data_IF_933021595626
#
_entry.id   IF_933021595626
#
_cell.length_a   1.000
_cell.length_b   1.000
_cell.length_c   1.000
_cell.angle_alpha   90.00
_cell.angle_beta   90.00
_cell.angle_gamma   90.00
#
_symmetry.space_group_name_H-M   'P 1'
#
loop_
_entity.id
_entity.type
_entity.pdbx_description
1 polymer ?
#
# COMPACT_ATOMS: atom_id res chain seq x y z
N UNK A 1 9.20 -5.50 20.78
CA UNK A 1 8.41 -6.11 19.81
C UNK A 1 7.84 -5.26 18.59
N UNK A 2 7.44 -5.45 17.63
CA UNK A 2 7.48 -4.74 16.65
C UNK A 2 6.17 -3.19 17.20
N UNK A 3 5.68 -2.34 16.59
CA UNK A 3 4.97 -0.75 17.39
C UNK A 3 3.86 -0.94 16.55
N UNK A 4 2.49 -1.76 17.49
CA UNK A 4 1.15 -1.84 16.71
C UNK A 4 1.04 -0.23 16.30
N UNK A 5 0.07 -0.32 15.46
CA UNK A 5 -1.07 0.95 15.07
C UNK A 5 -2.17 0.87 15.72
N UNK A 6 -3.07 1.67 16.26
CA UNK A 6 -4.03 2.05 16.69
C UNK A 6 -4.67 2.30 15.38
N UNK A 7 -5.94 1.75 14.98
CA UNK A 7 -6.95 1.57 13.78
C UNK A 7 -8.26 2.59 14.62
N UNK A 8 -9.08 3.35 13.69
CA UNK A 8 -10.56 3.73 14.33
C UNK A 8 -11.45 2.27 14.02
N UNK A 9 -12.58 2.68 14.73
CA UNK A 9 -13.58 1.50 14.81
C UNK A 9 -14.33 1.91 13.01
N UNK A 10 -14.30 0.61 12.34
CA UNK A 10 -15.19 1.60 11.31
C UNK A 10 -16.41 -0.30 11.29
N UNK A 11 -17.87 -0.01 10.48
CA UNK A 11 -18.75 -1.41 10.18
C UNK A 11 -18.73 -1.06 9.10
N UNK A 12 -18.51 -2.75 8.65
CA UNK A 12 -19.67 -3.04 6.97
C UNK A 12 -20.50 -2.19 7.23
N UNK A 13 -21.65 -2.25 8.28
CA UNK A 13 -23.08 -1.81 8.39
C UNK A 13 -22.81 -0.16 7.74
N UNK A 14 -21.93 0.62 7.73
CA UNK A 14 -21.81 1.73 7.41
C UNK A 14 -21.81 2.40 5.76
N UNK A 15 -21.16 0.81 5.25
CA UNK A 15 -21.39 0.89 4.34
C UNK A 15 -22.47 0.49 2.73
N UNK A 16 -23.59 -0.08 3.96
CA UNK A 16 -24.94 -0.46 3.47
C UNK A 16 -25.60 0.35 2.30
N UNK A 17 -25.51 1.72 2.30
CA UNK A 17 -26.18 2.31 1.52
C UNK A 17 -25.54 2.40 0.09
N UNK A 18 -24.38 2.00 0.27
CA UNK A 18 -22.90 2.58 -1.12
C UNK A 18 -23.07 1.44 -2.00
N UNK A 19 -22.80 0.27 -1.03
CA UNK A 19 -22.65 -0.88 -2.09
C UNK A 19 -24.15 -1.76 -1.83
N UNK A 20 -24.60 -2.10 -1.06
CA UNK A 20 -25.92 -2.83 -1.20
C UNK A 20 -25.89 -3.29 0.15
N UNK A 21 -27.34 -4.32 0.65
CA UNK A 21 -27.11 -5.58 1.57
C UNK A 21 -26.76 -6.49 0.77
N UNK A 22 -26.60 -7.18 -0.22
CA UNK A 22 -26.43 -8.27 -1.00
C UNK A 22 -24.84 -8.46 -0.42
N UNK A 23 -24.11 -7.25 -1.03
CA UNK A 23 -22.82 -7.50 -0.77
C UNK A 23 -22.06 -7.49 0.22
N UNK A 24 -22.60 -6.88 1.43
CA UNK A 24 -22.22 -6.80 2.90
C UNK A 24 -22.54 -8.46 2.95
N UNK A 25 -23.88 -9.11 2.82
CA UNK A 25 -23.68 -10.25 3.41
C UNK A 25 -23.10 -11.31 2.59
N UNK A 26 -22.84 -10.89 1.30
CA UNK A 26 -21.95 -11.93 1.08
C UNK A 26 -20.27 -11.83 1.37
N UNK A 27 -19.75 -10.59 1.83
CA UNK A 27 -18.64 -10.66 2.84
C UNK A 27 -18.53 -11.55 3.90
N UNK A 28 -19.85 -10.97 4.79
CA UNK A 28 -19.89 -11.67 5.93
C UNK A 28 -20.00 -13.31 6.13
N UNK A 29 -20.58 -13.77 4.85
CA UNK A 29 -20.37 -15.69 4.50
C UNK A 29 -19.30 -16.26 4.48
N UNK A 30 -18.27 -15.25 3.32
CA UNK A 30 -16.96 -15.88 3.06
C UNK A 30 -16.01 -15.58 4.30
N UNK A 31 -16.55 -13.95 5.40
CA UNK A 31 -15.62 -14.48 6.33
C UNK A 31 -15.43 -15.37 7.39
N UNK A 32 -16.76 -15.78 7.45
CA UNK A 32 -17.52 -16.91 8.57
C UNK A 32 -16.69 -17.87 8.99
N UNK A 33 -15.91 -18.60 8.22
CA UNK A 33 -14.70 -19.72 8.16
C UNK A 33 -13.89 -19.41 8.38
N UNK A 34 -12.90 -18.24 8.71
CA UNK A 34 -12.10 -17.22 9.38
C UNK A 34 -12.16 -16.78 10.19
N UNK A 35 -13.22 -16.94 10.87
CA UNK A 35 -13.44 -16.04 12.29
C UNK A 35 -12.77 -16.24 13.31
N UNK A 36 -12.13 -15.49 13.99
CA UNK A 36 -10.96 -15.67 15.26
C UNK A 36 -9.59 -15.80 14.76
N UNK A 37 -9.53 -15.84 13.48
CA UNK A 37 -7.84 -15.59 12.34
C UNK A 37 -7.04 -14.77 13.12
N UNK A 38 -6.13 -14.71 13.46
CA UNK A 38 -5.13 -14.05 14.06
C UNK A 38 -4.00 -13.81 12.52
N UNK A 39 -4.66 -12.23 12.27
CA UNK A 39 -4.06 -11.80 10.88
C UNK A 39 -2.93 -10.48 11.05
N UNK A 40 -1.99 -10.59 10.85
CA UNK A 40 -0.91 -9.17 11.03
C UNK A 40 -0.71 -8.80 9.54
N UNK A 41 -0.64 -7.47 9.60
CA UNK A 41 -0.32 -6.78 8.61
C UNK A 41 1.25 -5.85 8.85
N UNK A 42 2.18 -5.91 8.18
CA UNK A 42 3.40 -5.55 8.25
C UNK A 42 3.87 -4.05 6.74
N UNK A 43 3.51 -2.86 7.34
CA UNK A 43 4.11 -2.34 6.82
C UNK A 43 5.35 -0.96 7.51
N UNK A 44 5.88 0.06 6.46
CA UNK A 44 7.19 0.95 6.50
C UNK A 44 6.36 1.88 7.50
N UNK A 45 5.22 2.37 6.89
CA UNK A 45 4.66 3.11 8.03
C UNK A 45 3.07 3.56 8.26
N UNK A 46 2.88 3.78 9.41
CA UNK A 46 1.59 4.36 10.17
C UNK A 46 1.09 5.50 9.50
N UNK A 47 1.71 6.11 9.07
CA UNK A 47 1.50 7.81 8.26
C UNK A 47 2.14 8.11 7.21
N UNK A 48 1.39 9.19 6.24
CA UNK A 48 1.54 9.08 4.65
C UNK A 48 1.83 8.12 3.74
N UNK A 49 1.10 7.78 2.64
CA UNK A 49 1.12 7.67 1.79
C UNK A 49 -0.23 6.42 1.32
N UNK A 50 -0.62 5.76 0.33
CA UNK A 50 -1.62 5.08 0.02
C UNK A 50 -1.61 3.68 0.88
N UNK A 51 -0.62 3.08 1.22
CA UNK A 51 -0.67 1.75 1.80
C UNK A 51 -0.76 1.76 3.63
N UNK A 52 -0.74 2.90 4.20
CA UNK A 52 -1.00 3.47 5.44
C UNK A 52 -3.12 4.34 5.47
N UNK A 53 -2.71 4.53 4.10
CA UNK A 53 -5.02 5.15 3.84
C UNK A 53 -5.41 3.95 3.78
N UNK A 54 -4.76 2.51 3.59
CA UNK A 54 -5.87 1.57 2.65
C UNK A 54 -5.95 0.50 4.49
N UNK A 55 -4.70 0.43 4.93
CA UNK A 55 -5.08 -0.39 6.28
C UNK A 55 -6.01 0.37 6.97
N UNK A 56 -5.58 1.76 7.52
CA UNK A 56 -6.39 2.91 8.50
C UNK A 56 -8.01 1.93 8.17
N UNK A 57 -8.67 1.64 7.03
CA UNK A 57 -10.17 1.52 6.68
C UNK A 57 -10.10 0.37 6.54
N UNK A 58 -9.27 -0.82 6.03
CA UNK A 58 -9.20 -2.32 5.72
C UNK A 58 -9.33 -2.96 7.37
N UNK A 59 -8.11 -2.89 7.85
CA UNK A 59 -7.70 -3.23 9.07
C UNK A 59 -9.53 -3.09 10.07
N UNK A 60 -10.17 -1.95 10.27
CA UNK A 60 -11.15 -2.07 11.05
C UNK A 60 -12.71 -2.90 10.66
N UNK A 61 -12.11 -3.20 9.14
CA UNK A 61 -13.29 -3.91 8.31
C UNK A 61 -12.84 -5.34 8.65
N UNK A 62 -12.02 -5.71 8.30
CA UNK A 62 -11.44 -7.41 8.71
C UNK A 62 -11.74 -7.69 10.44
N UNK A 63 -12.08 -6.60 11.37
CA UNK A 63 -11.97 -6.76 12.44
C UNK A 63 -13.56 -6.60 12.69
N UNK A 64 -14.49 -6.30 12.09
CA UNK A 64 -15.65 -6.16 12.03
C UNK A 64 -16.51 -7.37 11.68
N UNK A 65 -15.86 -7.89 10.51
CA UNK A 65 -16.04 -9.14 9.62
C UNK A 65 -15.57 -10.52 10.90
N UNK A 66 -15.30 -10.19 12.10
CA UNK A 66 -14.46 -11.48 13.27
C UNK A 66 -13.09 -11.65 13.22
N UNK A 67 -11.95 -11.12 12.47
CA UNK A 67 -11.01 -11.42 12.39
C UNK A 67 -9.81 -11.15 13.37
N UNK A 68 -9.30 -11.49 14.18
CA UNK A 68 -8.18 -11.17 14.93
C UNK A 68 -6.81 -10.48 14.13
N UNK A 69 -7.09 -9.30 13.68
CA UNK A 69 -6.58 -8.29 12.82
C UNK A 69 -5.64 -7.18 13.57
N UNK A 70 -4.42 -7.48 13.40
CA UNK A 70 -3.27 -6.43 13.73
C UNK A 70 -2.76 -5.66 12.54
N UNK A 71 -2.23 -4.77 12.60
CA UNK A 71 -1.89 -4.00 11.64
C UNK A 71 0.45 -3.18 12.67
N UNK A 72 1.46 -3.33 12.41
CA UNK A 72 2.28 -3.08 12.72
C UNK A 72 3.70 -2.54 11.56
N UNK A 73 3.83 -1.52 12.39
CA UNK A 73 5.08 -1.19 11.71
C UNK A 73 6.54 -1.44 12.06
N UNK A 74 7.33 -1.51 10.73
CA UNK A 74 9.21 -2.09 10.68
C UNK A 74 9.49 -0.86 11.52
N UNK A 75 10.70 -1.24 12.08
CA UNK A 75 11.24 -0.13 12.69
C UNK A 75 12.19 0.15 11.81
N UNK A 76 12.72 1.60 11.29
CA UNK A 76 13.47 1.79 9.98
C UNK A 76 14.12 3.49 10.87
N UNK A 77 15.71 3.45 10.40
CA UNK A 77 15.95 4.86 10.29
C UNK A 77 16.30 5.45 9.16
N UNK A 78 17.12 6.76 9.17
CA UNK A 78 16.90 7.26 7.66
C UNK A 78 17.48 6.74 6.68
N UNK A 79 18.66 6.17 7.26
CA UNK A 79 19.69 5.09 6.10
C UNK A 79 18.67 4.08 5.55
N UNK A 80 17.96 3.55 6.13
CA UNK A 80 16.96 2.72 5.90
C UNK A 80 15.85 3.21 4.82
N UNK A 81 15.68 4.19 5.41
CA UNK A 81 14.54 4.89 4.41
C UNK A 81 14.63 5.61 2.90
N UNK A 82 16.46 6.18 2.90
CA UNK A 82 16.87 5.92 2.02
C UNK A 82 17.79 4.91 0.87
N UNK A 83 17.93 4.16 1.44
CA UNK A 83 17.75 2.16 0.84
C UNK A 83 16.48 1.83 0.05
N UNK A 84 15.50 1.94 1.26
CA UNK A 84 14.06 1.46 0.45
C UNK A 84 13.53 2.29 -0.49
N UNK A 85 14.02 3.61 -0.72
CA UNK A 85 13.88 4.73 -1.35
C UNK A 85 14.24 4.66 -2.93
N UNK A 86 15.28 4.14 -3.06
CA UNK A 86 16.22 3.92 -4.33
C UNK A 86 15.74 2.14 -4.52
N UNK A 87 16.08 1.55 -3.96
CA UNK A 87 14.95 0.83 -4.41
C UNK A 87 13.42 0.16 -4.88
N UNK A 88 12.74 1.49 -4.15
CA UNK A 88 11.20 1.46 -4.92
C UNK A 88 11.47 2.57 -6.07
N UNK A 89 12.40 3.39 -6.18
CA UNK A 89 12.42 4.07 -7.54
C UNK A 89 13.32 2.73 -8.48
N UNK A 90 13.81 2.34 -8.15
CA UNK A 90 14.59 1.00 -9.07
C UNK A 90 13.90 -0.23 -9.48
N UNK A 91 12.78 -0.01 -8.62
CA UNK A 91 11.96 -0.94 -9.03
C UNK A 91 10.75 -1.01 -9.96
N UNK A 92 10.56 0.48 -9.77
CA UNK A 92 9.95 1.38 -10.76
C UNK A 92 10.38 1.84 -12.05
N UNK A 93 11.69 1.44 -12.45
CA UNK A 93 12.60 1.59 -13.57
C UNK A 93 13.94 2.60 -13.71
N UNK A 94 13.97 3.37 -12.57
CA UNK A 94 15.33 3.88 -12.82
C UNK A 94 16.42 3.41 -12.78
N UNK A 95 17.54 3.60 -13.57
CA UNK A 95 18.68 2.39 -13.61
C UNK A 95 19.60 2.38 -12.83
N UNK A 96 19.47 3.36 -11.54
CA UNK A 96 20.17 3.57 -10.39
C UNK A 96 19.47 2.21 -9.27
N UNK A 97 20.62 0.81 -9.45
CA UNK A 97 20.34 0.22 -8.40
C UNK A 97 20.82 0.81 -6.65
N UNK A 98 20.66 0.19 -5.85
CA UNK A 98 21.47 0.11 -4.46
C UNK A 98 22.53 -0.16 -4.30
N UNK A 99 23.43 0.21 -3.50
CA UNK A 99 24.55 -0.05 -3.40
C UNK A 99 24.64 -1.12 -2.61
N UNK A 100 26.07 -1.97 -2.36
CA UNK A 100 25.88 -2.85 -1.43
C UNK A 100 25.91 -2.86 -0.04
N UNK A 101 26.10 -1.63 0.19
CA UNK A 101 25.96 -0.62 1.46
C UNK A 101 24.05 -0.98 1.88
N UNK A 102 23.46 -0.21 1.37
CA UNK A 102 22.16 -0.39 0.92
C UNK A 102 21.72 -1.21 1.09
N UNK A 103 22.43 -2.22 0.82
CA UNK A 103 21.05 -4.01 0.43
C UNK A 103 21.92 -4.16 1.96
N UNK A 104 22.72 -3.93 2.20
CA UNK A 104 23.54 -4.92 4.19
C UNK A 104 22.52 -4.03 5.49
N UNK A 105 22.13 -2.63 4.58
CA UNK A 105 21.18 -1.84 5.58
C UNK A 105 19.83 -2.54 5.94
N UNK A 106 19.54 -2.55 4.45
CA UNK A 106 18.00 -2.86 4.43
C UNK A 106 17.74 -4.57 5.21
N UNK A 107 19.39 -5.40 4.73
CA UNK A 107 18.82 -6.68 5.47
C UNK A 107 19.25 -6.84 6.82
N UNK A 108 19.82 -5.94 7.49
CA UNK A 108 19.83 -5.79 8.58
C UNK A 108 18.62 -5.10 9.29
N UNK A 109 17.79 -4.44 8.78
CA UNK A 109 17.21 -3.79 9.89
C UNK A 109 15.31 -4.96 9.68
N UNK A 110 15.65 -5.93 8.43
CA UNK A 110 14.88 -7.01 8.00
C UNK A 110 14.97 -7.59 9.02
N UNK A 111 16.50 -7.93 9.50
CA UNK A 111 16.65 -8.85 10.56
C UNK A 111 16.23 -8.63 12.01
N UNK A 112 16.70 -7.19 12.57
CA UNK A 112 16.28 -6.49 13.35
C UNK A 112 14.91 -7.32 13.75
N UNK A 113 13.79 -6.13 12.48
CA UNK A 113 12.55 -6.17 12.61
C UNK A 113 11.61 -8.07 12.76
N UNK A 114 12.29 -8.62 11.64
CA UNK A 114 12.09 -10.15 12.17
C UNK A 114 12.22 -10.74 13.55
N UNK A 115 13.28 -10.76 14.24
CA UNK A 115 13.47 -11.03 15.92
C UNK A 115 12.12 -10.05 16.46
N UNK A 116 11.55 -8.70 16.22
CA UNK A 116 10.85 -8.76 17.34
C UNK A 116 9.35 -8.26 16.59
N UNK A 117 9.17 -9.45 15.89
CA UNK A 117 7.89 -9.84 15.23
C UNK A 117 7.03 -11.00 16.40
N UNK A 118 6.06 -11.08 16.83
CA UNK A 118 5.43 -12.03 17.55
C UNK A 118 5.46 -13.54 16.82
N UNK A 119 5.00 -14.40 17.30
CA UNK A 119 4.35 -15.61 17.20
C UNK A 119 3.05 -16.30 17.09
N UNK A 120 2.84 -17.64 16.77
CA UNK A 120 1.19 -17.63 16.60
C UNK A 120 0.58 -16.98 15.52
N UNK A 121 0.92 -16.34 14.31
CA UNK A 121 0.09 -15.66 12.90
C UNK A 121 -0.79 -16.80 12.56
N UNK A 122 -1.79 -16.84 12.49
CA UNK A 122 -2.64 -17.43 11.13
C UNK A 122 -2.16 -17.27 9.83
N UNK A 123 -1.84 -15.95 9.66
CA UNK A 123 -2.04 -15.42 8.48
C UNK A 123 -0.42 -13.74 8.78
N UNK A 124 0.43 -13.85 8.39
CA UNK A 124 1.27 -12.00 7.74
C UNK A 124 0.85 -11.58 6.94
N UNK A 125 0.88 -10.58 6.53
CA UNK A 125 0.76 -9.81 4.87
C UNK A 125 1.80 -9.22 5.22
N UNK A 126 2.94 -9.15 4.15
CA UNK A 126 4.12 -8.32 4.48
C UNK A 126 3.73 -6.84 2.71
N UNK A 127 3.38 -5.90 3.33
CA UNK A 127 3.20 -4.84 2.54
C UNK A 127 4.33 -4.43 1.68
N UNK A 128 4.76 -3.86 0.67
CA UNK A 128 5.75 -3.75 0.05
C UNK A 128 7.51 -4.58 0.08
N UNK A 129 8.60 -3.94 -0.60
CA UNK A 129 9.62 -4.12 -0.48
C UNK A 129 10.13 -4.03 0.49
N UNK A 130 9.52 -2.86 1.45
CA UNK A 130 10.79 -2.28 2.59
C UNK A 130 10.75 -3.80 3.70
N UNK A 131 9.95 -4.61 3.96
CA UNK A 131 9.75 -5.63 4.67
C UNK A 131 9.93 -7.15 4.08
N UNK A 132 10.15 -6.84 2.88
CA UNK A 132 10.20 -8.24 2.34
C UNK A 132 10.48 -9.36 3.03
N UNK A 133 12.02 -9.17 3.11
CA UNK A 133 12.50 -10.19 3.90
C UNK A 133 12.00 -10.93 5.20
N UNK A 134 11.31 -10.18 5.81
CA UNK A 134 11.32 -10.65 7.49
C UNK A 134 10.57 -12.45 6.83
N UNK A 135 10.07 -12.74 6.16
CA UNK A 135 9.15 -14.13 5.88
C UNK A 135 10.10 -15.28 5.79
N UNK A 136 11.07 -14.70 5.03
CA UNK A 136 12.84 -16.07 4.99
C UNK A 136 12.95 -15.74 6.08
N UNK A 137 13.09 -15.13 6.82
CA UNK A 137 13.68 -15.08 8.24
C UNK A 137 13.18 -15.92 9.51
N UNK A 138 12.24 -15.20 9.39
CA UNK A 138 10.96 -16.12 10.31
C UNK A 138 10.10 -17.03 10.34
N UNK A 139 10.07 -17.66 8.90
CA UNK A 139 8.82 -18.47 8.35
C UNK A 139 7.76 -19.01 9.16
N UNK A 140 8.29 -19.47 10.90
CA UNK A 140 8.12 -20.31 11.51
C UNK A 140 7.13 -19.49 12.50
N UNK A 141 6.93 -18.31 12.20
CA UNK A 141 6.01 -17.27 13.18
C UNK A 141 4.22 -17.16 12.51
N UNK A 142 4.13 -17.12 11.28
CA UNK A 142 3.38 -17.85 10.59
C UNK A 142 2.73 -18.93 9.68
N UNK A 143 1.32 -19.52 9.91
CA UNK A 143 1.47 -20.79 9.13
C UNK A 143 0.93 -20.24 8.03
N UNK A 144 0.86 -18.76 7.11
CA UNK A 144 0.47 -18.65 5.94
C UNK A 144 1.20 -16.88 6.03
N UNK A 145 1.85 -16.68 4.82
CA UNK A 145 2.18 -15.56 4.19
C UNK A 145 2.09 -14.88 2.93
N UNK A 146 1.83 -13.35 2.79
CA UNK A 146 1.29 -13.24 1.51
C UNK A 146 2.10 -11.96 1.43
N UNK A 147 2.66 -11.79 0.51
CA UNK A 147 2.96 -10.43 -0.13
C UNK A 147 2.30 -9.34 -0.63
N UNK A 148 2.13 -8.10 -0.47
CA UNK A 148 1.76 -7.19 -1.06
C UNK A 148 2.38 -6.31 -1.84
N UNK A 149 2.12 -6.05 -2.82
CA UNK A 149 2.84 -5.20 -4.30
C UNK A 149 2.10 -4.26 -4.40
N UNK A 150 2.58 -3.03 -3.99
CA UNK A 150 1.79 -1.97 -4.32
C UNK A 150 2.36 -0.48 -5.14
N UNK A 151 3.39 -1.02 -5.73
CA UNK A 151 4.16 -0.25 -6.56
C UNK A 151 4.15 -0.88 -8.16
N UNK A 152 4.40 -0.65 -9.09
CA UNK A 152 5.17 -0.87 -10.36
C UNK A 152 5.99 -2.13 -10.61
N UNK A 153 6.03 -3.02 -11.03
CA UNK A 153 7.65 -3.22 -10.72
C UNK A 153 7.41 -4.36 -12.77
N UNK A 154 6.54 -3.52 -13.22
CA UNK A 154 6.46 -4.13 -14.87
C UNK A 154 7.69 -3.72 -15.89
N UNK A 155 8.41 -2.85 -15.64
CA UNK A 155 9.63 -2.44 -15.77
C UNK A 155 10.96 -1.96 -15.15
N UNK A 156 11.13 -3.04 -13.77
CA UNK A 156 12.30 -3.05 -13.09
C UNK A 156 13.80 -2.77 -13.50
N UNK A 157 14.48 -2.24 -12.54
CA UNK A 157 15.81 -2.48 -12.84
C UNK A 157 16.48 -3.80 -12.27
N UNK A 158 16.71 -4.95 -13.45
CA UNK A 158 16.67 -6.15 -13.45
C UNK A 158 18.03 -6.94 -12.44
N UNK A 159 19.18 -5.45 -11.63
CA UNK A 159 19.78 -6.44 -10.86
C UNK A 159 19.46 -5.90 -9.90
N UNK A 160 18.30 -5.21 -9.48
CA UNK A 160 17.52 -4.65 -7.91
C UNK A 160 16.49 -6.09 -8.06
N UNK A 161 16.00 -6.07 -8.65
CA UNK A 161 14.78 -7.42 -9.20
C UNK A 161 15.58 -8.94 -8.71
N UNK A 162 16.74 -9.17 -9.20
CA UNK A 162 17.60 -10.43 -9.29
C UNK A 162 18.20 -10.40 -7.55
N UNK A 163 18.16 -9.42 -6.99
CA UNK A 163 18.78 -9.31 -5.46
C UNK A 163 17.02 -9.34 -4.38
N UNK A 164 16.29 -8.88 -5.04
CA UNK A 164 14.75 -8.92 -4.03
C UNK A 164 14.06 -10.27 -4.27
N UNK A 165 14.32 -11.03 -5.67
CA UNK A 165 13.36 -12.06 -5.99
C UNK A 165 13.75 -13.76 -4.74
N UNK A 166 14.90 -13.80 -4.56
CA UNK A 166 14.75 -14.60 -3.66
C UNK A 166 13.97 -14.50 -2.13
N UNK A 167 13.43 -13.20 -1.63
CA UNK A 167 12.81 -12.46 -0.37
C UNK A 167 11.37 -12.45 -1.00
N UNK A 168 11.02 -13.22 -1.94
CA UNK A 168 9.46 -12.50 -2.66
C UNK A 168 9.12 -13.68 -3.17
N UNK A 169 9.71 -14.44 -3.68
CA UNK A 169 9.24 -16.00 -4.40
C UNK A 169 9.03 -17.16 -3.41
N UNK A 170 9.61 -17.02 -2.22
CA UNK A 170 8.88 -17.86 -1.22
C UNK A 170 7.22 -17.39 -0.78
N UNK A 171 7.14 -16.58 -0.23
CA UNK A 171 5.45 -16.65 -0.22
C UNK A 171 4.36 -17.12 -1.41
N UNK A 172 3.22 -17.65 -0.07
CA UNK A 172 2.46 -18.24 -0.48
C UNK A 172 1.36 -17.86 -1.31
N UNK A 173 1.36 -16.48 -1.26
CA UNK A 173 0.42 -15.78 -2.34
C UNK A 173 1.41 -14.18 -2.59
N UNK A 174 1.02 -13.74 -3.23
CA UNK A 174 1.76 -12.03 -3.61
C UNK A 174 0.41 -11.83 -4.35
N UNK A 175 0.37 -10.36 -3.86
CA UNK A 175 -0.94 -9.52 -4.64
C UNK A 175 -0.24 -8.61 -5.03
N UNK A 176 -1.10 -8.33 -6.26
CA UNK A 176 -0.30 -6.68 -7.13
C UNK A 176 -2.02 -5.82 -7.49
N UNK A 177 -1.89 -4.44 -7.81
CA UNK A 177 -2.69 -4.18 -8.45
C UNK A 177 -3.14 -4.10 -9.34
N UNK A 178 -2.73 -4.83 -10.21
CA UNK A 178 -2.85 -4.98 -12.28
C UNK A 178 -1.55 -5.92 -12.26
N UNK A 179 -2.34 -6.91 -13.46
CA UNK A 179 -1.42 -8.42 -13.83
C UNK A 179 -0.22 -7.98 -14.18
N UNK A 180 -0.20 -6.27 -15.20
CA UNK A 180 0.70 -5.87 -15.77
C UNK A 180 2.41 -5.40 -15.05
N UNK A 181 2.07 -5.60 -13.51
CA UNK A 181 2.56 -5.10 -12.60
C UNK A 181 3.75 -6.31 -11.85
N UNK A 182 3.25 -7.77 -12.12
CA UNK A 182 3.54 -9.04 -11.86
C UNK A 182 5.56 -8.77 -12.34
N UNK A 183 6.98 -9.05 -12.00
CA UNK A 183 7.90 -9.05 -12.30
C UNK A 183 7.91 -10.25 -13.10
N UNK A 184 9.05 -10.23 -14.23
CA UNK A 184 9.55 -11.89 -14.71
C UNK A 184 10.20 -12.62 -13.20
N UNK A 185 10.07 -13.68 -13.23
CA UNK A 185 10.58 -14.52 -12.48
C UNK A 185 9.70 -15.27 -11.27
N UNK A 186 8.56 -14.06 -11.23
CA UNK A 186 7.68 -14.37 -9.75
C UNK A 186 6.37 -15.27 -10.06
N UNK A 187 6.70 -16.73 -10.05
CA UNK A 187 5.45 -18.04 -10.86
C UNK A 187 4.89 -18.28 -9.59
N UNK A 188 3.55 -18.52 -9.72
CA UNK A 188 2.34 -19.17 -8.84
C UNK A 188 1.87 -18.23 -8.06
N UNK A 189 1.28 -18.59 -6.99
CA UNK A 189 -0.04 -17.70 -6.10
C UNK A 189 -0.22 -16.05 -6.11
N UNK A 190 -0.28 -15.87 -7.45
CA UNK A 190 -0.05 -14.22 -7.88
C UNK A 190 -1.26 -13.78 -8.00
N UNK A 191 -2.26 -13.07 -7.25
CA UNK A 191 -3.53 -12.73 -7.91
C UNK A 191 -3.59 -11.25 -7.56
N UNK A 192 -4.48 -10.67 -8.27
CA UNK A 192 -5.09 -9.55 -8.89
C UNK A 192 -6.07 -8.35 -8.12
N UNK A 193 -5.41 -7.80 -7.18
CA UNK A 193 -6.13 -7.00 -6.35
C UNK A 193 -6.01 -5.28 -6.60
N UNK A 194 -7.13 -4.78 -7.23
CA UNK A 194 -6.97 -3.45 -7.40
C UNK A 194 -6.69 -2.33 -6.54
N UNK A 195 -6.61 -1.61 -6.26
CA UNK A 195 -7.01 -0.58 -4.80
C UNK A 195 -7.96 0.01 -4.95
N UNK A 196 -8.61 0.16 -4.11
CA UNK A 196 -9.67 1.20 -3.00
C UNK A 196 -9.45 2.17 -2.88
N UNK A 197 -10.88 2.59 -2.73
CA UNK A 197 -10.48 3.67 -1.69
C UNK A 197 -12.14 3.35 -0.64
N UNK A 198 -11.28 4.40 0.19
CA UNK A 198 -12.95 4.42 1.53
C UNK A 198 -13.81 5.59 0.94
N UNK A 199 -15.28 5.10 0.67
CA UNK A 199 -15.77 6.33 0.46
C UNK A 199 -16.51 7.21 1.46
N UNK A 200 -16.18 6.67 2.70
CA UNK A 200 -16.28 7.70 3.87
C UNK A 200 -14.96 7.75 4.85
N UNK A 201 -14.10 7.93 3.85
CA UNK A 201 -13.21 8.67 4.57
C UNK A 201 -12.64 9.93 4.18
N UNK A 202 -12.36 11.24 4.83
CA UNK A 202 -12.28 12.52 4.32
C UNK A 202 -11.79 12.67 3.23
N UNK A 203 -11.18 12.05 2.68
CA UNK A 203 -10.37 12.45 1.15
C UNK A 203 -11.94 11.88 -0.07
N UNK A 204 -12.67 11.05 0.49
CA UNK A 204 -13.29 11.02 -0.65
C UNK A 204 -14.89 10.88 -0.30
N UNK A 205 -14.90 11.22 0.77
CA UNK A 205 -16.88 11.89 1.56
C UNK A 205 -17.55 13.34 0.66
N UNK A 206 -18.87 12.79 0.86
CA UNK A 206 -19.31 14.47 -0.31
C UNK A 206 -19.24 15.15 0.14
N UNK A 207 -18.49 16.43 -0.28
CA UNK A 207 -18.56 17.61 0.27
C UNK A 207 -19.63 18.41 -0.52
N UNK A 208 -20.15 19.39 0.42
CA UNK A 208 -21.25 20.05 -0.33
C UNK A 208 -20.50 21.41 -1.41
N UNK A 209 -21.64 21.26 -1.84
CA UNK A 209 -20.51 22.52 -3.13
C UNK A 209 -20.69 24.17 -2.33
N UNK A 210 -20.94 24.38 -1.95
CA UNK A 210 -21.18 25.70 -0.46
C UNK A 210 -19.54 25.49 -0.09
N UNK A 211 -19.03 24.48 1.01
CA UNK A 211 -17.63 23.90 1.65
C UNK A 211 -16.89 23.70 0.27
N UNK A 212 -17.06 23.02 -0.27
CA UNK A 212 -16.23 23.41 -2.03
C UNK A 212 -15.95 24.46 -2.62
N UNK A 213 -16.62 25.18 -2.66
CA UNK A 213 -17.01 26.48 -3.36
C UNK A 213 -15.83 27.28 -2.23
N UNK A 214 -16.15 27.27 -1.03
CA UNK A 214 -15.50 28.29 0.04
C UNK A 214 -13.94 27.68 0.17
N UNK A 215 -13.60 26.65 0.36
CA UNK A 215 -12.21 26.40 0.52
C UNK A 215 -11.60 26.69 -1.42
N UNK A 216 -12.44 26.51 -2.04
CA UNK A 216 -11.42 26.98 -3.37
C UNK A 216 -10.89 28.43 -3.50
N UNK A 217 -12.14 29.30 -3.21
CA UNK A 217 -12.38 30.40 -3.17
C UNK A 217 -10.85 31.00 -2.12
N UNK A 218 -10.79 30.47 -1.04
CA UNK A 218 -9.73 30.50 0.03
C UNK A 218 -7.89 30.33 -0.87
N UNK A 219 -8.22 29.44 -1.75
CA UNK A 219 -7.24 28.96 -1.90
C UNK A 219 -6.94 30.00 -3.38
N UNK A 220 -7.83 31.05 -3.53
CA UNK A 220 -7.63 32.14 -4.79
C UNK A 220 -7.70 31.33 -6.30
N UNK A 221 -8.66 29.91 -6.31
CA UNK A 221 -9.32 29.44 -7.34
C UNK A 221 -10.66 30.02 -7.81
N UNK A 222 -10.75 30.80 -8.99
CA UNK A 222 -12.10 31.06 -9.56
C UNK A 222 -12.99 29.79 -9.86
N UNK A 223 -14.17 29.53 -9.09
CA UNK A 223 -15.11 28.13 -9.33
C UNK A 223 -16.13 28.32 -10.34
N UNK A 224 -15.96 29.91 -11.08
CA UNK A 224 -16.72 30.35 -11.96
C UNK A 224 -15.88 29.64 -13.42
N UNK A 225 -14.87 29.29 -13.34
CA UNK A 225 -14.02 29.13 -14.60
C UNK A 225 -13.71 27.65 -15.15
N UNK A 226 -13.60 26.84 -16.01
CA UNK A 226 -13.06 25.63 -16.43
C UNK A 226 -11.62 25.26 -15.19
N UNK A 227 -11.80 24.28 -14.61
CA UNK A 227 -10.39 23.85 -13.91
C UNK A 227 -9.92 22.74 -14.66
N UNK A 228 -8.60 22.55 -14.56
CA UNK A 228 -7.99 21.07 -14.77
C UNK A 228 -7.01 21.04 -13.66
N UNK A 229 -7.14 19.74 -13.06
CA UNK A 229 -6.62 19.46 -11.76
C UNK A 229 -5.68 18.00 -11.70
N UNK A 230 -4.37 18.31 -11.31
CA UNK A 230 -3.60 17.18 -11.55
C UNK A 230 -3.68 17.18 -9.74
N UNK A 231 -3.91 15.89 -9.00
CA UNK A 231 -3.39 15.66 -7.40
C UNK A 231 -2.16 14.46 -7.34
N UNK A 232 -1.04 14.69 -7.29
CA UNK A 232 -0.04 13.79 -7.41
C UNK A 232 1.21 14.34 -6.66
N UNK A 233 2.26 13.37 -6.35
CA UNK A 233 3.67 14.15 -5.49
C UNK A 233 4.00 14.79 -6.71
N UNK A 234 5.23 15.46 -6.18
CA UNK A 234 5.88 15.88 -6.93
C UNK A 234 7.52 15.28 -7.12
N UNK A 235 6.85 14.22 -8.21
CA UNK A 235 7.75 13.53 -8.76
C UNK A 235 8.09 13.53 -9.60
N UNK A 236 9.51 12.96 -10.40
CA UNK A 236 9.34 12.89 -12.34
C UNK A 236 8.87 11.91 -12.58
N UNK A 237 8.01 10.91 -12.33
CA UNK A 237 6.98 10.02 -12.70
C UNK A 237 5.69 10.13 -13.00
N UNK A 238 6.01 11.39 -12.33
CA UNK A 238 3.65 12.20 -12.33
C UNK A 238 4.49 13.55 -13.35
N UNK A 239 5.38 13.64 -13.96
CA UNK A 239 5.44 14.45 -15.06
C UNK A 239 4.35 16.15 -14.84
N UNK A 240 5.02 16.83 -13.80
CA UNK A 240 4.01 17.87 -13.48
C UNK A 240 4.45 18.98 -14.72
N UNK A 241 5.46 18.98 -15.50
CA UNK A 241 5.43 19.58 -16.44
C UNK A 241 4.89 19.48 -17.59
N UNK A 242 4.72 18.10 -18.08
CA UNK A 242 4.01 17.89 -19.09
C UNK A 242 2.46 18.37 -19.18
N UNK A 243 1.92 18.09 -17.44
CA UNK A 243 0.78 18.55 -17.31
C UNK A 243 0.32 20.15 -17.20
N UNK A 244 1.81 21.10 -16.91
CA UNK A 244 1.67 22.54 -17.24
C UNK A 244 1.82 22.34 -19.23
N UNK A 245 2.22 21.96 -19.36
CA UNK A 245 2.43 21.95 -20.92
C UNK A 245 1.12 22.43 -21.61
N UNK A 246 0.44 20.78 -21.47
CA UNK A 246 -1.07 20.35 -21.60
C UNK A 246 -2.05 21.33 -21.22
N UNK A 247 -2.13 21.98 -20.24
CA UNK A 247 -2.88 23.06 -20.00
C UNK A 247 -2.46 24.81 -20.81
N UNK A 248 -1.42 24.85 -20.99
CA UNK A 248 -1.18 25.86 -21.89
C UNK A 248 -1.52 25.68 -23.43
N UNK A 249 -1.44 24.78 -24.04
CA UNK A 249 -2.02 24.07 -25.22
C UNK A 249 -3.62 24.54 -25.15
N UNK A 250 -3.90 23.49 -24.37
CA UNK A 250 -5.58 24.04 -24.18
C UNK A 250 -6.37 25.14 -23.87
N UNK A 251 -5.52 26.15 -23.30
CA UNK A 251 -5.90 27.45 -22.65
C UNK A 251 -5.38 28.07 -24.19
N UNK A 252 -4.41 27.90 -25.52
CA UNK A 252 -4.71 28.73 -26.48
C UNK A 252 -5.37 28.60 -27.33
N UNK A 253 -6.59 27.30 -27.08
CA UNK A 253 -7.85 27.07 -28.17
C UNK A 253 -9.28 27.21 -27.94
N UNK A 254 -9.14 28.09 -26.16
CA UNK A 254 -10.11 29.20 -25.23
C UNK A 254 -10.32 30.47 -25.64
#
# INVERSE_FOLDING_TARGET
>A
MLTPVAVAHKSLADYTHIVGRGLIDEIRELAEPLQGKRIVHLSATAYGGGVAEILHTMIPLMRDVGLDCEWHVIYGQDEFFEATKVMHNALQGNPNDLTDEQWRIWSQYNEMNARELARDWDVCIVHDPQPAAIMSLVREKAAAWVWRCHIDVSTPNPATLERLLPFITGYGASLFHVADYVPPGLNGGVNVVPPAIDPLAPKNMALSRDDATHICRQLGIDVNRPLICQVSRFDPWKDPQGVIDAYRMVKQER
#
